data_IF_493697444345
#
_entry.id   IF_493697444345
#
_cell.length_a   1.000
_cell.length_b   1.000
_cell.length_c   1.000
_cell.angle_alpha   90.00
_cell.angle_beta   90.00
_cell.angle_gamma   90.00
#
_symmetry.space_group_name_H-M   'P 1'
#
loop_
_entity.id
_entity.type
_entity.pdbx_description
1 polymer ?
#
# COMPACT_ATOMS: atom_id res chain seq x y z
N UNK A 1 -20.82 -21.72 38.17
CA UNK A 1 -20.50 -22.51 37.21
C UNK A 1 -19.48 -22.23 36.32
N UNK A 2 -18.28 -23.01 37.00
CA UNK A 2 -16.62 -22.89 37.17
C UNK A 2 -16.70 -22.73 35.72
N UNK A 3 -15.66 -21.86 34.88
CA UNK A 3 -14.47 -22.23 33.63
C UNK A 3 -13.32 -21.42 34.20
N UNK A 4 -12.57 -22.85 33.86
CA UNK A 4 -10.77 -23.02 34.40
C UNK A 4 -10.43 -21.98 33.31
N UNK A 5 -9.36 -21.07 33.39
CA UNK A 5 -8.37 -20.60 31.94
C UNK A 5 -7.62 -22.01 31.15
N UNK A 6 -7.96 -21.77 29.81
CA UNK A 6 -7.16 -22.30 28.77
C UNK A 6 -5.43 -21.62 28.60
N UNK A 7 -4.46 -22.52 28.59
CA UNK A 7 -3.82 -21.70 28.99
C UNK A 7 -3.05 -22.04 27.18
N UNK A 8 -1.70 -21.30 27.20
CA UNK A 8 -1.07 -20.95 25.81
C UNK A 8 -0.44 -22.45 25.73
N UNK A 9 -0.82 -22.60 24.18
CA UNK A 9 0.32 -24.20 23.72
C UNK A 9 0.99 -23.70 22.39
N UNK A 10 2.46 -23.46 23.10
CA UNK A 10 3.83 -22.92 22.25
C UNK A 10 4.11 -24.36 21.88
N UNK A 11 4.32 -24.73 20.31
CA UNK A 11 4.55 -26.39 20.30
C UNK A 11 6.27 -25.85 19.71
N UNK A 12 7.00 -26.69 20.77
CA UNK A 12 8.14 -26.84 20.39
C UNK A 12 8.33 -28.68 20.41
N UNK A 13 8.93 -29.00 19.03
CA UNK A 13 9.13 -30.15 19.04
C UNK A 13 10.71 -30.35 19.29
N UNK A 14 10.97 -31.65 19.85
CA UNK A 14 12.13 -31.62 20.13
C UNK A 14 12.27 -33.51 19.40
N UNK A 15 13.13 -33.99 19.01
CA UNK A 15 13.46 -35.56 17.98
C UNK A 15 14.02 -36.38 19.04
N UNK A 16 14.02 -37.54 19.24
CA UNK A 16 14.19 -38.29 19.70
C UNK A 16 14.62 -40.04 18.78
N UNK A 17 15.25 -40.89 19.15
CA UNK A 17 16.56 -41.73 18.55
C UNK A 17 15.91 -42.58 17.93
N UNK A 18 17.10 -43.05 17.06
CA UNK A 18 16.96 -44.18 16.15
C UNK A 18 18.26 -45.16 15.89
N UNK A 19 18.24 -45.69 14.75
CA UNK A 19 19.54 -47.45 14.63
C UNK A 19 19.23 -47.57 13.49
N UNK A 20 20.83 -47.40 12.84
CA UNK A 20 21.37 -48.95 11.73
C UNK A 20 21.12 -48.46 10.47
N UNK A 21 21.76 -48.15 9.45
CA UNK A 21 23.38 -48.18 9.36
C UNK A 21 23.63 -49.60 7.95
N UNK A 22 24.30 -48.67 6.98
CA UNK A 22 25.44 -49.73 5.81
C UNK A 22 25.38 -48.28 4.89
N UNK A 23 27.38 -48.34 5.08
CA UNK A 23 27.36 -48.37 3.46
C UNK A 23 28.18 -49.47 3.19
N UNK A 24 29.15 -49.16 2.00
CA UNK A 24 30.32 -48.67 1.15
C UNK A 24 30.84 -47.55 0.21
N UNK A 25 31.77 -47.14 0.58
CA UNK A 25 32.31 -46.24 -0.63
C UNK A 25 33.30 -46.80 -2.15
N UNK A 26 34.02 -46.00 -3.12
CA UNK A 26 34.67 -44.79 -2.77
C UNK A 26 34.13 -44.12 -3.81
N UNK A 27 35.04 -42.91 -3.76
CA UNK A 27 36.20 -42.23 -4.94
C UNK A 27 36.14 -41.60 -6.47
N UNK A 28 36.12 -40.34 -6.49
CA UNK A 28 37.26 -39.90 -6.97
C UNK A 28 37.60 -38.29 -6.82
N UNK A 29 39.00 -38.21 -6.55
CA UNK A 29 39.32 -36.81 -6.14
C UNK A 29 40.29 -36.50 -7.25
N UNK A 30 40.07 -35.15 -8.32
CA UNK A 30 41.58 -34.71 -8.46
C UNK A 30 41.56 -33.76 -8.70
N UNK A 31 42.32 -32.61 -7.66
CA UNK A 31 42.58 -31.29 -7.89
C UNK A 31 42.77 -29.88 -8.90
N UNK A 32 43.44 -28.89 -8.85
CA UNK A 32 42.85 -27.61 -9.43
C UNK A 32 43.88 -27.15 -10.61
N UNK A 33 43.27 -26.03 -11.38
CA UNK A 33 44.25 -25.26 -11.72
C UNK A 33 44.27 -23.73 -11.43
N UNK A 34 45.47 -23.24 -11.96
CA UNK A 34 45.54 -21.58 -11.22
C UNK A 34 45.82 -20.85 -12.02
N UNK A 35 45.14 -19.68 -11.62
CA UNK A 35 45.51 -18.55 -12.79
C UNK A 35 46.29 -18.57 -13.39
N UNK A 36 46.79 -17.04 -14.13
CA UNK A 36 47.15 -16.31 -14.13
C UNK A 36 46.73 -14.70 -14.06
N UNK A 37 47.70 -13.94 -13.30
CA UNK A 37 47.08 -12.33 -13.38
C UNK A 37 48.20 -11.68 -14.78
N UNK A 38 47.54 -10.68 -14.88
CA UNK A 38 48.38 -10.02 -15.87
C UNK A 38 48.51 -8.56 -15.78
N UNK A 39 49.78 -8.28 -15.31
CA UNK A 39 50.30 -6.95 -14.88
C UNK A 39 50.61 -6.23 -16.39
N UNK A 40 50.10 -4.80 -16.37
CA UNK A 40 50.32 -3.91 -17.46
C UNK A 40 50.30 -2.72 -16.43
N UNK A 41 51.12 -2.08 -15.66
CA UNK A 41 52.74 -1.06 -15.84
C UNK A 41 52.04 0.44 -16.60
N UNK A 42 51.91 1.36 -16.09
CA UNK A 42 51.77 2.75 -16.22
C UNK A 42 52.54 3.52 -16.86
N UNK A 43 52.17 3.80 -18.17
CA UNK A 43 53.08 4.60 -18.95
C UNK A 43 52.78 6.37 -18.93
N UNK A 44 53.47 7.09 -18.30
CA UNK A 44 53.27 8.86 -18.45
C UNK A 44 53.52 9.14 -19.39
N UNK A 45 52.36 10.05 -19.66
CA UNK A 45 52.14 10.68 -21.30
C UNK A 45 51.69 12.39 -20.99
N UNK A 46 52.48 13.04 -20.11
CA UNK A 46 52.37 14.39 -20.16
C UNK A 46 51.37 14.93 -21.67
N UNK A 47 50.43 15.85 -21.36
CA UNK A 47 49.92 16.90 -22.12
C UNK A 47 49.38 17.69 -21.54
N UNK A 48 49.51 18.93 -21.74
CA UNK A 48 49.25 20.23 -21.50
C UNK A 48 48.22 20.58 -21.28
N UNK A 49 47.55 20.52 -20.12
CA UNK A 49 46.12 21.40 -19.95
C UNK A 49 46.08 23.43 -20.19
N UNK A 50 45.41 23.00 -21.42
CA UNK A 50 44.82 24.49 -21.67
C UNK A 50 43.54 25.29 -20.89
N UNK A 51 43.37 26.07 -20.12
CA UNK A 51 42.45 26.48 -19.20
C UNK A 51 41.37 27.11 -20.12
N UNK A 52 40.21 26.42 -19.79
CA UNK A 52 38.91 26.66 -20.18
C UNK A 52 38.25 26.27 -19.34
N UNK A 53 37.83 26.81 -18.41
CA UNK A 53 36.76 26.56 -17.49
C UNK A 53 35.36 26.22 -17.70
N UNK A 54 34.42 25.07 -17.28
CA UNK A 54 33.37 25.23 -17.89
C UNK A 54 31.91 26.10 -17.46
N UNK A 55 31.47 26.92 -18.49
CA UNK A 55 30.27 27.42 -18.37
C UNK A 55 29.13 27.12 -17.67
N UNK A 56 28.56 26.99 -16.52
CA UNK A 56 27.40 26.34 -15.52
C UNK A 56 26.19 27.18 -16.59
N UNK A 57 25.84 25.67 -17.62
CA UNK A 57 24.37 25.74 -18.01
C UNK A 57 23.28 25.65 -16.79
N UNK A 58 22.91 26.65 -15.96
CA UNK A 58 21.64 26.28 -14.83
C UNK A 58 20.48 25.50 -15.84
N UNK A 59 19.86 24.58 -15.30
CA UNK A 59 18.98 24.03 -16.11
C UNK A 59 17.80 25.28 -15.35
N UNK A 60 16.83 25.76 -16.40
CA UNK A 60 15.48 26.25 -15.79
C UNK A 60 14.89 25.87 -14.67
N UNK A 61 14.54 24.85 -14.05
CA UNK A 61 14.14 24.18 -13.59
C UNK A 61 14.50 23.91 -12.18
N UNK A 62 15.51 25.06 -11.79
CA UNK A 62 15.51 24.52 -10.08
C UNK A 62 14.35 25.96 -9.43
N UNK A 63 13.93 26.87 -9.86
CA UNK A 63 13.08 28.15 -9.58
C UNK A 63 11.87 28.30 -9.86
N UNK A 64 10.86 27.33 -9.88
CA UNK A 64 9.59 26.62 -10.17
C UNK A 64 9.21 26.22 -8.69
N UNK A 65 10.19 25.82 -7.45
CA UNK A 65 9.80 24.91 -6.65
C UNK A 65 9.73 25.93 -5.34
N UNK A 66 10.44 27.14 -5.68
CA UNK A 66 10.48 28.14 -3.87
C UNK A 66 9.37 29.11 -4.40
N UNK A 67 8.70 29.53 -5.09
CA UNK A 67 7.93 30.50 -5.42
C UNK A 67 6.47 30.88 -4.68
N UNK A 68 5.67 29.26 -4.57
CA UNK A 68 4.72 29.29 -3.62
C UNK A 68 4.33 28.92 -1.79
N UNK A 69 5.47 29.82 -1.68
CA UNK A 69 5.07 29.90 0.02
C UNK A 69 4.94 31.22 0.48
N UNK A 70 3.20 32.05 0.20
CA UNK A 70 2.63 32.72 1.39
C UNK A 70 1.59 33.75 0.23
N UNK A 71 0.75 32.53 0.23
CA UNK A 71 -0.94 34.35 0.52
C UNK A 71 -1.65 33.50 1.59
N UNK A 72 -2.23 34.63 2.12
CA UNK A 72 -3.07 33.97 3.55
C UNK A 72 -4.53 33.63 3.52
N UNK A 73 -5.03 33.01 2.04
CA UNK A 73 -6.02 32.00 2.11
C UNK A 73 -5.56 30.96 1.53
N UNK A 74 -6.45 30.34 1.36
CA UNK A 74 -6.41 28.62 0.21
C UNK A 74 -7.26 29.33 -0.83
N UNK A 75 -6.65 29.33 -2.23
CA UNK A 75 -7.29 29.48 -3.75
C UNK A 75 -8.11 28.12 -3.81
N UNK A 76 -8.84 27.66 -2.83
CA UNK A 76 -9.79 26.88 -3.25
C UNK A 76 -10.28 26.60 -4.39
N UNK A 77 -10.64 25.36 -4.73
CA UNK A 77 -11.81 25.60 -6.17
C UNK A 77 -13.00 26.01 -5.86
N UNK A 78 -13.65 26.01 -6.76
CA UNK A 78 -14.87 26.81 -7.22
C UNK A 78 -15.63 25.57 -7.16
N UNK A 79 -16.15 24.38 -6.05
CA UNK A 79 -16.68 23.39 -5.90
C UNK A 79 -17.99 23.09 -4.89
N UNK A 80 -18.71 22.68 -5.19
CA UNK A 80 -19.86 22.23 -4.07
C UNK A 80 -19.58 21.05 -2.90
N UNK A 81 -18.97 22.09 -2.24
CA UNK A 81 -18.17 21.17 -0.64
C UNK A 81 -19.23 19.88 -0.14
N UNK A 82 -20.62 20.73 0.20
CA UNK A 82 -21.76 19.93 1.00
C UNK A 82 -21.82 18.54 0.07
N UNK A 83 -22.21 18.39 -1.43
CA UNK A 83 -22.46 17.65 -1.85
C UNK A 83 -21.65 16.40 -2.19
N UNK A 84 -20.19 16.46 -1.76
CA UNK A 84 -19.14 15.69 -1.32
C UNK A 84 -19.85 14.15 -1.09
N UNK A 85 -19.59 13.15 -1.58
CA UNK A 85 -19.74 11.63 -1.39
C UNK A 85 -18.25 11.13 -1.08
N UNK A 86 -18.57 9.79 -1.56
CA UNK A 86 -17.61 8.82 -1.87
C UNK A 86 -17.10 8.36 -3.30
N UNK A 87 -17.06 9.34 -4.52
CA UNK A 87 -16.96 9.00 -5.57
C UNK A 87 -15.50 9.97 -6.27
N UNK A 88 -15.67 9.74 -7.60
CA UNK A 88 -14.49 10.03 -7.90
C UNK A 88 -14.37 11.54 -8.65
N UNK A 89 -13.85 12.66 -8.07
CA UNK A 89 -13.40 13.61 -8.45
C UNK A 89 -12.22 13.82 -8.94
N UNK A 90 -11.83 14.12 -10.42
CA UNK A 90 -10.71 14.35 -10.79
C UNK A 90 -10.12 15.86 -10.42
N UNK A 91 -9.11 15.44 -9.89
CA UNK A 91 -8.07 16.30 -9.02
C UNK A 91 -6.86 16.62 -10.64
N UNK A 92 -5.91 17.81 -9.89
CA UNK A 92 -5.12 18.15 -11.36
C UNK A 92 -3.91 17.62 -11.72
N UNK A 93 -3.43 16.94 -10.75
CA UNK A 93 -2.13 16.29 -10.43
C UNK A 93 -1.79 14.46 -10.15
N UNK A 94 -1.46 13.74 -10.57
CA UNK A 94 -1.11 12.44 -10.04
C UNK A 94 0.64 12.36 -9.78
N UNK A 95 1.36 11.50 -9.00
CA UNK A 95 2.26 11.38 -8.99
C UNK A 95 2.87 9.84 -9.60
N UNK A 96 3.81 9.67 -10.16
CA UNK A 96 4.27 8.23 -10.80
C UNK A 96 5.54 8.56 -10.38
N UNK A 97 6.23 7.34 -10.18
CA UNK A 97 7.28 6.66 -10.08
C UNK A 97 7.68 5.05 -11.12
N UNK A 98 8.71 4.72 -11.28
CA UNK A 98 8.69 3.24 -12.10
C UNK A 98 9.84 2.57 -11.42
N UNK A 99 9.40 1.39 -10.97
CA UNK A 99 10.81 0.20 -10.89
C UNK A 99 11.40 -0.72 -12.38
N UNK A 100 11.89 -1.26 -12.54
CA UNK A 100 12.50 -2.45 -13.13
C UNK A 100 13.33 -3.41 -12.80
N UNK A 101 14.10 -4.54 -13.01
CA UNK A 101 14.57 -5.74 -12.64
C UNK A 101 15.44 -5.28 -11.71
N UNK A 102 16.12 -4.29 -11.48
CA UNK A 102 16.93 -3.68 -10.73
C UNK A 102 16.01 -3.62 -9.05
N UNK A 103 14.92 -3.62 -9.12
CA UNK A 103 14.26 -3.80 -7.68
C UNK A 103 14.51 -1.76 -7.34
N UNK A 104 15.10 -0.96 -8.22
CA UNK A 104 15.14 0.66 -7.88
C UNK A 104 14.32 1.15 -8.06
N UNK A 105 13.41 2.23 -7.86
CA UNK A 105 12.67 2.75 -7.58
C UNK A 105 13.21 4.09 -8.21
N UNK A 106 12.97 4.64 -9.57
CA UNK A 106 13.23 5.98 -10.32
C UNK A 106 12.76 7.16 -9.29
N UNK A 107 13.91 8.57 -9.82
CA UNK A 107 12.98 9.59 -9.08
C UNK A 107 11.77 9.37 -10.03
N UNK A 108 10.75 9.75 -8.88
CA UNK A 108 9.50 9.89 -9.29
C UNK A 108 8.93 11.64 -10.28
N UNK A 109 7.65 11.72 -10.98
CA UNK A 109 7.66 12.77 -11.23
C UNK A 109 6.05 12.99 -10.93
N UNK A 110 5.92 14.36 -11.24
CA UNK A 110 3.80 14.95 -10.94
C UNK A 110 3.67 14.74 -12.43
N UNK A 111 2.28 14.47 -12.76
CA UNK A 111 1.90 14.67 -13.79
C UNK A 111 0.83 14.88 -13.82
N UNK A 112 0.19 15.48 -14.80
CA UNK A 112 -1.79 15.46 -14.71
C UNK A 112 -2.68 14.25 -14.79
N UNK A 113 -3.27 14.34 -14.03
CA UNK A 113 -4.44 13.28 -13.63
C UNK A 113 -5.18 12.95 -14.58
N UNK A 114 -4.40 11.20 -14.78
CA UNK A 114 -5.01 10.85 -16.41
C UNK A 114 -5.14 9.58 -16.05
N UNK A 115 -5.60 8.85 -17.53
CA UNK A 115 -5.38 7.35 -17.43
C UNK A 115 -3.95 6.96 -17.20
N UNK A 116 -3.50 5.88 -16.79
CA UNK A 116 -2.32 5.01 -16.91
C UNK A 116 -2.24 3.75 -17.96
N UNK A 117 -1.33 4.16 -18.96
CA UNK A 117 -1.23 3.13 -20.22
C UNK A 117 -0.71 2.28 -19.51
N UNK A 118 -1.30 0.64 -19.89
CA UNK A 118 -0.75 -0.32 -19.81
C UNK A 118 -0.80 -1.32 -20.53
N UNK A 119 0.51 -1.84 -20.78
CA UNK A 119 0.52 -3.24 -22.18
C UNK A 119 -0.78 -4.47 -21.55
N UNK A 120 -1.47 -5.03 -22.39
CA UNK A 120 -2.25 -6.09 -22.35
C UNK A 120 -2.13 -7.20 -21.42
N UNK A 121 -0.62 -7.35 -21.59
CA UNK A 121 -0.20 -8.46 -20.76
C UNK A 121 0.92 -8.18 -19.49
N UNK A 122 0.41 -6.72 -19.48
CA UNK A 122 0.77 -6.47 -18.02
C UNK A 122 0.34 -7.52 -16.90
N UNK A 123 1.06 -8.02 -15.75
CA UNK A 123 1.42 -9.01 -14.48
C UNK A 123 -0.23 -8.25 -13.97
N UNK A 124 -0.33 -6.86 -13.65
CA UNK A 124 -2.01 -6.68 -12.94
C UNK A 124 -3.03 -7.13 -13.43
N UNK A 125 -2.92 -7.05 -14.91
CA UNK A 125 -4.00 -7.06 -15.57
C UNK A 125 -4.67 -8.73 -15.89
N UNK A 126 -3.74 -9.59 -15.66
CA UNK A 126 -3.72 -11.10 -16.24
C UNK A 126 -3.93 -11.70 -14.45
N UNK A 127 -2.99 -11.22 -13.58
CA UNK A 127 -2.91 -11.79 -12.30
C UNK A 127 -3.01 -11.44 -10.83
N UNK A 128 -3.92 -10.33 -11.22
CA UNK A 128 -3.69 -9.29 -10.09
C UNK A 128 -2.55 -9.21 -9.01
N UNK A 129 -1.62 -8.54 -9.70
CA UNK A 129 0.07 -7.99 -9.21
C UNK A 129 0.05 -6.83 -8.91
N UNK A 130 -1.31 -6.53 -8.18
CA UNK A 130 -1.51 -5.04 -7.44
C UNK A 130 -1.56 -4.94 -6.04
N UNK A 131 -1.19 -3.81 -5.47
CA UNK A 131 -1.56 -3.60 -4.19
C UNK A 131 -1.98 -1.73 -4.18
N UNK A 132 -3.06 -1.43 -3.12
CA UNK A 132 -3.41 -0.31 -3.06
C UNK A 132 -3.36 0.21 -1.76
N UNK A 133 -2.71 1.29 -0.88
CA UNK A 133 -3.05 1.71 0.38
C UNK A 133 -4.74 3.11 0.37
N UNK A 134 -4.22 3.66 1.34
CA UNK A 134 -5.20 4.38 1.41
C UNK A 134 -5.15 5.37 2.87
N UNK A 135 -5.45 6.80 2.49
CA UNK A 135 -5.52 7.19 3.77
C UNK A 135 -5.58 8.90 3.44
N UNK A 136 -6.18 9.62 4.60
CA UNK A 136 -6.78 11.04 4.41
C UNK A 136 -5.72 12.44 4.92
N UNK A 137 -5.83 13.51 4.12
CA UNK A 137 -5.57 14.52 4.41
C UNK A 137 -6.38 15.74 4.59
N UNK A 138 -6.66 16.04 6.10
CA UNK A 138 -7.53 16.69 6.52
C UNK A 138 -6.61 18.05 7.02
N UNK A 139 -7.71 19.48 6.29
CA UNK A 139 -7.32 20.80 6.85
C UNK A 139 -7.65 21.30 8.02
N UNK A 140 -6.80 21.87 8.96
CA UNK A 140 -7.13 22.59 9.73
C UNK A 140 -7.73 23.67 9.62
N UNK A 141 -7.93 24.57 11.13
CA UNK A 141 -8.58 25.56 11.33
C UNK A 141 -7.50 26.55 10.70
N UNK A 142 -5.77 26.42 11.39
CA UNK A 142 -4.79 27.42 11.02
C UNK A 142 -4.54 27.19 9.28
N UNK A 143 -5.16 26.87 8.31
CA UNK A 143 -5.11 26.20 6.99
C UNK A 143 -4.10 25.29 7.37
N UNK A 144 -2.90 24.66 7.89
CA UNK A 144 -2.23 23.24 7.80
C UNK A 144 -2.87 22.69 7.45
N UNK A 145 -2.03 21.33 6.82
CA UNK A 145 -2.86 20.00 6.02
C UNK A 145 -2.20 18.66 7.37
N UNK A 146 -2.96 18.30 7.69
CA UNK A 146 -2.49 16.72 8.86
C UNK A 146 -2.77 15.83 8.05
N UNK A 147 -1.46 14.24 8.12
CA UNK A 147 -1.78 12.85 7.67
C UNK A 147 -1.83 12.53 8.89
N UNK A 148 -2.60 11.62 8.84
CA UNK A 148 -2.42 10.48 10.25
C UNK A 148 -1.60 9.15 9.92
N UNK A 149 -0.70 8.95 10.52
CA UNK A 149 0.55 7.58 10.37
C UNK A 149 0.40 7.01 9.18
N UNK A 150 1.03 8.06 8.06
CA UNK A 150 1.12 8.18 6.94
C UNK A 150 2.25 6.56 6.68
N UNK A 151 3.40 6.93 7.32
CA UNK A 151 4.44 5.89 7.81
C UNK A 151 4.03 4.26 7.65
N UNK A 152 2.99 3.98 8.41
CA UNK A 152 2.37 3.12 8.54
C UNK A 152 2.02 2.33 7.34
N UNK A 153 1.31 3.01 6.68
CA UNK A 153 0.56 2.78 5.15
C UNK A 153 1.91 2.59 4.28
N UNK A 154 2.94 3.11 4.74
CA UNK A 154 3.85 3.05 3.42
C UNK A 154 4.67 1.13 4.01
N UNK A 155 4.55 0.74 5.50
CA UNK A 155 5.46 -0.27 6.03
C UNK A 155 3.96 -1.50 5.52
N UNK A 156 2.99 -0.96 5.82
CA UNK A 156 1.80 -2.21 5.56
C UNK A 156 1.96 -2.33 3.95
N UNK A 157 2.38 -1.26 2.72
CA UNK A 157 2.36 -1.77 1.06
C UNK A 157 3.54 -2.53 0.94
N UNK A 158 4.59 -2.39 2.29
CA UNK A 158 6.31 -3.30 1.75
C UNK A 158 5.82 -4.60 2.26
N UNK A 159 4.85 -4.72 3.08
CA UNK A 159 4.93 -6.19 3.67
C UNK A 159 3.66 -7.15 2.60
N UNK A 160 2.74 -6.15 2.03
CA UNK A 160 2.16 -6.68 0.76
C UNK A 160 2.80 -6.74 -0.59
N UNK A 161 4.00 -6.30 -0.51
CA UNK A 161 4.90 -6.59 -1.85
C UNK A 161 5.70 -7.45 -1.48
N UNK A 162 6.33 -7.32 -0.67
CA UNK A 162 7.01 -8.85 -0.41
C UNK A 162 6.18 -9.85 -0.45
N UNK A 163 5.13 -10.03 -0.14
CA UNK A 163 3.66 -10.86 -0.12
C UNK A 163 3.50 -11.41 -1.71
N UNK A 164 3.70 -10.31 -2.62
CA UNK A 164 3.11 -10.07 -4.42
C UNK A 164 4.45 -10.59 -4.87
N UNK A 165 5.93 -11.02 -4.09
CA UNK A 165 7.20 -10.49 -4.91
C UNK A 165 7.20 -9.29 -5.56
N UNK A 166 7.44 -8.42 -5.37
CA UNK A 166 7.29 -7.21 -5.96
C UNK A 166 8.42 -6.25 -5.39
N UNK A 167 9.15 -5.54 -5.61
CA UNK A 167 9.64 -4.48 -4.78
C UNK A 167 8.74 -3.49 -4.35
N UNK A 168 9.11 -2.51 -3.25
CA UNK A 168 8.38 -1.71 -2.61
C UNK A 168 9.24 -0.25 -3.11
N UNK A 169 8.66 0.92 -3.02
CA UNK A 169 9.10 2.18 -2.46
C UNK A 169 9.77 2.26 -1.37
N UNK A 170 10.80 2.83 -0.63
CA UNK A 170 11.17 3.09 0.95
C UNK A 170 10.25 3.52 1.04
N UNK A 171 10.02 4.01 2.53
CA UNK A 171 9.02 4.75 3.01
C UNK A 171 9.47 6.16 3.22
N UNK A 172 10.42 6.59 2.72
CA UNK A 172 10.71 8.37 2.31
C UNK A 172 10.42 8.09 0.80
N UNK A 173 10.67 7.57 -0.04
CA UNK A 173 10.10 7.72 -1.67
C UNK A 173 8.35 7.86 -1.38
N UNK A 174 7.62 6.84 -0.53
CA UNK A 174 6.18 6.61 -0.66
C UNK A 174 5.97 8.23 0.33
N UNK A 175 6.36 8.61 0.93
CA UNK A 175 6.06 9.86 2.14
C UNK A 175 6.27 10.76 1.33
N UNK A 176 7.34 10.96 0.39
CA UNK A 176 7.20 12.18 -0.61
C UNK A 176 6.47 12.14 -1.89
N UNK A 177 6.51 11.09 -2.39
CA UNK A 177 5.60 11.26 -3.21
C UNK A 177 3.79 11.55 -2.88
N UNK A 178 3.46 11.42 -1.65
CA UNK A 178 2.01 11.64 -0.56
C UNK A 178 2.45 12.83 -0.70
N UNK A 179 3.80 13.69 -0.14
CA UNK A 179 3.58 14.72 0.05
C UNK A 179 3.27 15.92 -1.01
N UNK A 180 4.40 15.59 -2.13
CA UNK A 180 4.17 16.05 -3.83
C UNK A 180 2.85 15.96 -3.76
N UNK A 181 2.08 15.22 -3.80
CA UNK A 181 0.78 14.71 -4.54
C UNK A 181 -0.51 16.05 -4.06
N UNK A 182 -0.49 15.88 -2.49
CA UNK A 182 -0.94 16.88 -1.74
C UNK A 182 -0.95 18.39 -2.10
N UNK A 183 0.26 18.37 -1.82
CA UNK A 183 0.91 20.25 -2.01
C UNK A 183 0.63 20.34 -3.80
N UNK A 184 0.83 19.62 -4.74
CA UNK A 184 0.20 20.22 -6.33
C UNK A 184 -1.54 19.92 -6.58
N UNK A 185 -2.29 19.49 -5.42
CA UNK A 185 -3.61 19.45 -5.53
C UNK A 185 -4.29 20.21 -4.48
N UNK A 186 -3.26 20.82 -3.51
CA UNK A 186 -3.65 21.97 -2.08
C UNK A 186 -5.08 22.27 -2.29
N UNK A 187 -5.22 22.70 -3.39
CA UNK A 187 -7.26 23.42 -3.75
C UNK A 187 -7.55 22.75 -3.85
N UNK A 188 -7.56 20.88 -3.78
CA UNK A 188 -8.84 20.55 -3.58
C UNK A 188 -9.00 19.74 -2.43
N UNK A 189 -8.02 20.34 -0.93
CA UNK A 189 -8.37 19.35 0.21
C UNK A 189 -9.67 20.19 0.52
N UNK A 190 -10.48 19.65 1.19
CA UNK A 190 -11.62 20.31 1.42
C UNK A 190 -11.60 21.06 2.84
N UNK A 191 -12.42 22.48 2.95
CA UNK A 191 -12.33 22.81 3.97
C UNK A 191 -12.77 22.45 5.49
N UNK A 192 -11.89 23.15 6.48
CA UNK A 192 -12.38 22.29 7.76
C UNK A 192 -13.92 21.74 8.29
N UNK A 193 -14.07 20.45 8.19
CA UNK A 193 -15.65 20.06 8.64
C UNK A 193 -16.39 19.82 7.13
N UNK A 194 -16.03 19.46 6.03
CA UNK A 194 -16.44 19.29 4.73
C UNK A 194 -15.91 17.87 4.19
N UNK A 195 -14.89 17.69 4.83
CA UNK A 195 -14.59 16.66 4.19
C UNK A 195 -13.30 16.42 4.73
N UNK A 196 -12.57 15.79 3.71
CA UNK A 196 -10.89 14.90 3.86
C UNK A 196 -10.52 14.79 2.33
N UNK A 197 -9.07 15.60 1.72
CA UNK A 197 -8.33 14.94 0.51
C UNK A 197 -8.46 12.91 0.95
N UNK A 198 -8.63 12.59 0.40
CA UNK A 198 -8.54 10.68 -0.03
C UNK A 198 -7.36 10.85 -1.10
N UNK A 199 -6.40 9.90 -0.46
CA UNK A 199 -5.25 9.55 -1.42
C UNK A 199 -4.79 8.39 -1.48
N UNK A 200 -4.68 8.18 -2.72
CA UNK A 200 -4.47 6.65 -3.12
C UNK A 200 -3.15 6.51 -3.87
N UNK A 201 -2.49 5.99 -2.83
CA UNK A 201 -1.23 4.69 -3.68
C UNK A 201 -1.83 3.58 -4.04
N UNK A 202 -0.95 3.42 -5.01
CA UNK A 202 -1.09 1.99 -6.02
C UNK A 202 -0.01 1.38 -6.38
N UNK A 203 0.36 0.23 -6.22
CA UNK A 203 1.40 -0.26 -6.74
C UNK A 203 0.76 -1.35 -7.55
N UNK A 204 1.99 -1.60 -8.54
CA UNK A 204 1.14 -2.11 -9.95
C UNK A 204 2.39 -2.84 -10.72
N UNK A 205 2.23 -4.46 -10.76
CA UNK A 205 3.19 -5.18 -11.58
C UNK A 205 2.79 -4.61 -13.51
N UNK A 206 3.24 -3.56 -13.72
CA UNK A 206 2.65 -3.07 -15.09
C UNK A 206 3.56 -3.31 -16.63
N UNK A 207 4.02 -4.26 -15.92
CA UNK A 207 5.26 -4.81 -16.99
C UNK A 207 4.81 -5.76 -17.39
N UNK A 208 4.90 -6.51 -18.68
CA UNK A 208 4.40 -7.52 -19.72
C UNK A 208 5.18 -8.64 -19.56
N UNK A 209 3.86 -9.45 -18.96
CA UNK A 209 4.56 -10.86 -18.94
C UNK A 209 3.30 -11.88 -19.02
N UNK A 210 3.42 -12.90 -19.40
CA UNK A 210 2.05 -14.09 -19.82
C UNK A 210 2.34 -15.60 -19.02
N UNK A 211 3.53 -15.72 -18.25
CA UNK A 211 4.21 -16.24 -17.15
C UNK A 211 3.83 -15.91 -15.91
N UNK A 212 3.17 -17.14 -15.29
CA UNK A 212 3.13 -17.01 -13.62
C UNK A 212 4.18 -16.22 -13.07
N UNK A 213 5.23 -14.96 -12.82
CA UNK A 213 5.81 -14.74 -12.13
C UNK A 213 6.00 -13.29 -11.88
N UNK A 214 7.23 -12.52 -11.37
CA UNK A 214 7.47 -11.54 -10.84
C UNK A 214 6.81 -10.09 -12.03
N UNK A 215 6.18 -9.45 -12.41
CA UNK A 215 6.58 -8.33 -13.39
C UNK A 215 7.79 -8.38 -13.77
N UNK A 216 8.14 -7.36 -15.29
CA UNK A 216 9.53 -7.37 -15.27
C UNK A 216 10.10 -5.48 -15.24
N UNK A 217 8.28 -5.16 -14.69
CA UNK A 217 8.50 -3.65 -14.20
C UNK A 217 7.09 -3.28 -13.39
N UNK A 218 7.63 -2.36 -12.50
CA UNK A 218 6.15 -2.05 -11.44
C UNK A 218 6.34 -0.42 -11.59
N UNK A 219 5.32 -0.02 -11.60
CA UNK A 219 4.77 1.13 -11.71
C UNK A 219 3.81 1.53 -10.40
N UNK A 220 4.52 2.61 -9.20
CA UNK A 220 3.87 3.10 -7.96
C UNK A 220 3.13 4.11 -8.50
N UNK A 221 2.24 4.73 -8.25
CA UNK A 221 1.06 5.48 -8.78
C UNK A 221 0.85 6.47 -6.90
N UNK A 222 0.59 7.96 -7.30
CA UNK A 222 -0.46 8.75 -5.96
C UNK A 222 -1.27 9.69 -6.79
N UNK A 223 -2.55 8.90 -6.78
CA UNK A 223 -3.99 9.99 -7.01
C UNK A 223 -4.32 10.71 -5.89
N UNK A 224 -5.18 11.46 -5.65
CA UNK A 224 -6.01 12.21 -4.76
C UNK A 224 -7.21 11.93 -4.97
N UNK A 225 -8.41 12.71 -4.14
CA UNK A 225 -10.32 12.95 -4.61
C UNK A 225 -10.54 12.97 -4.04
N UNK A 226 -11.19 14.50 -3.66
CA UNK A 226 -12.00 15.23 -2.46
C UNK A 226 -13.33 14.05 -2.43
N UNK A 227 -13.29 13.91 -0.81
CA UNK A 227 -14.48 12.93 -0.36
C UNK A 227 -15.16 13.82 1.10
N UNK A 228 -16.26 12.89 1.01
CA UNK A 228 -17.04 13.79 2.19
C UNK A 228 -16.91 12.76 3.65
N UNK A 229 -18.18 13.14 4.46
CA UNK A 229 -18.20 12.29 5.31
C UNK A 229 -18.96 11.01 4.55
N UNK A 230 -18.87 9.81 5.37
CA UNK A 230 -19.44 8.64 5.22
C UNK A 230 -21.06 8.79 5.42
N UNK A 231 -21.44 9.42 6.44
CA UNK A 231 -22.83 9.80 6.72
C UNK A 231 -23.02 11.12 6.81
N UNK A 232 -24.00 11.40 6.12
CA UNK A 232 -24.57 12.90 5.83
C UNK A 232 -25.05 13.61 7.10
N UNK A 233 -25.80 12.08 7.91
CA UNK A 233 -26.59 12.58 9.59
C UNK A 233 -25.79 12.39 10.69
N UNK A 234 -24.44 11.88 10.44
CA UNK A 234 -23.81 11.52 11.94
C UNK A 234 -23.64 9.77 11.75
N UNK A 235 -23.81 9.52 13.23
CA UNK A 235 -23.59 8.26 13.36
C UNK A 235 -24.32 7.19 13.15
N UNK A 236 -25.10 7.39 12.26
CA UNK A 236 -26.40 6.37 11.76
C UNK A 236 -25.57 4.64 11.64
N UNK A 237 -26.49 3.76 12.54
CA UNK A 237 -25.99 2.43 12.53
C UNK A 237 -26.49 1.86 10.98
N UNK A 238 -25.24 0.80 10.63
CA UNK A 238 -25.75 0.09 9.40
C UNK A 238 -26.45 -1.18 9.71
N UNK A 239 -26.73 -1.74 8.66
CA UNK A 239 -27.56 -3.34 9.30
C UNK A 239 -26.23 -4.12 8.08
N UNK A 240 -26.19 -5.04 8.75
CA UNK A 240 -24.83 -5.93 7.77
C UNK A 240 -25.54 -7.42 7.97
N UNK A 241 -25.33 -8.04 6.08
CA UNK A 241 -25.48 -9.56 6.22
C UNK A 241 -24.39 -10.28 6.86
N UNK A 242 -24.75 -11.11 7.32
CA UNK A 242 -23.45 -12.30 7.80
C UNK A 242 -23.24 -12.91 6.84
N UNK A 243 -22.15 -12.98 6.00
CA UNK A 243 -21.92 -13.96 4.50
C UNK A 243 -21.36 -15.59 4.92
N UNK A 244 -22.17 -16.57 5.06
CA UNK A 244 -21.82 -17.73 4.97
C UNK A 244 -21.73 -18.89 3.86
N UNK A 245 -21.49 -18.61 2.23
CA UNK A 245 -21.31 -19.31 1.95
C UNK A 245 -19.97 -18.21 1.22
N UNK A 246 -19.35 -17.04 0.85
CA UNK A 246 -17.94 -16.81 0.24
C UNK A 246 -17.14 -16.17 1.84
N UNK A 247 -16.10 -16.90 1.54
CA UNK A 247 -14.96 -16.27 2.60
C UNK A 247 -14.55 -15.04 1.93
N UNK A 248 -13.51 -14.04 2.91
CA UNK A 248 -13.26 -12.48 2.57
C UNK A 248 -11.73 -13.13 2.66
N UNK A 249 -10.92 -14.09 3.04
CA UNK A 249 -9.71 -15.13 3.09
C UNK A 249 -9.79 -15.93 3.47
N UNK A 250 -8.76 -16.53 3.05
CA UNK A 250 -8.00 -18.11 4.26
C UNK A 250 -6.97 -17.97 4.52
N UNK A 251 -6.60 -18.46 5.69
CA UNK A 251 -5.38 -18.83 6.32
C UNK A 251 -4.40 -18.99 5.46
N UNK A 252 -3.27 -19.11 5.17
CA UNK A 252 -2.09 -18.73 4.07
C UNK A 252 -2.15 -17.74 2.73
N UNK A 253 -3.69 -17.50 2.79
CA UNK A 253 -4.17 -16.33 1.57
C UNK A 253 -3.03 -14.98 1.70
N UNK A 254 -3.77 -14.01 1.19
CA UNK A 254 -3.61 -13.02 1.05
C UNK A 254 -4.41 -11.63 2.04
N UNK A 255 -5.25 -12.44 3.00
CA UNK A 255 -6.27 -11.55 3.67
C UNK A 255 -5.49 -10.56 4.63
N UNK A 256 -4.22 -10.49 5.15
CA UNK A 256 -3.56 -9.78 5.41
C UNK A 256 -2.56 -8.49 5.05
N UNK A 257 -2.86 -8.57 3.83
CA UNK A 257 -2.22 -7.92 2.93
C UNK A 257 -3.21 -6.86 1.93
N UNK A 258 -2.87 -5.79 1.62
CA UNK A 258 -4.22 -5.13 0.93
C UNK A 258 -4.00 -4.90 -0.91
N UNK A 259 -4.17 -6.30 -1.58
CA UNK A 259 -4.09 -6.26 -2.09
C UNK A 259 -5.71 -6.62 -3.42
N UNK A 260 -5.17 -6.15 -4.49
CA UNK A 260 -6.43 -5.63 -5.34
C UNK A 260 -7.52 -7.00 -5.74
N UNK A 261 -6.82 -8.48 -5.82
CA UNK A 261 -7.51 -9.14 -5.26
C UNK A 261 -8.65 -9.90 -4.21
N UNK A 262 -7.98 -9.29 -3.03
CA UNK A 262 -9.51 -9.72 -1.98
C UNK A 262 -10.22 -9.05 -2.20
N UNK A 263 -10.38 -7.60 -3.28
CA UNK A 263 -11.25 -6.58 -2.98
C UNK A 263 -12.29 -7.09 -4.30
N UNK A 264 -11.87 -7.72 -5.57
CA UNK A 264 -12.40 -8.27 -6.11
C UNK A 264 -13.29 -9.71 -6.16
N UNK A 265 -13.24 -10.85 -4.92
CA UNK A 265 -13.60 -11.43 -4.19
C UNK A 265 -15.12 -11.10 -3.64
N UNK A 266 -14.94 -10.39 -3.01
CA UNK A 266 -16.11 -9.31 -2.61
C UNK A 266 -17.39 -9.07 -3.09
N UNK A 267 -17.27 -8.21 -4.08
CA UNK A 267 -18.55 -7.88 -4.72
C UNK A 267 -19.43 -8.32 -5.47
N UNK A 268 -19.71 -9.80 -5.36
CA UNK A 268 -20.77 -10.59 -5.35
C UNK A 268 -21.64 -10.84 -3.87
N UNK A 269 -20.88 -10.54 -2.97
CA UNK A 269 -21.55 -11.09 -1.39
C UNK A 269 -22.00 -9.28 -0.99
N UNK A 270 -21.09 -8.45 -1.60
CA UNK A 270 -21.66 -7.19 -1.60
C UNK A 270 -22.81 -6.68 -1.97
N UNK A 271 -23.13 -7.28 -3.09
CA UNK A 271 -24.40 -7.38 -4.10
C UNK A 271 -25.68 -7.91 -3.37
N UNK A 272 -25.58 -9.35 -3.17
CA UNK A 272 -26.49 -9.92 -2.11
C UNK A 272 -26.93 -9.12 -1.13
N UNK A 273 -25.80 -8.70 -0.40
CA UNK A 273 -26.80 -8.07 1.03
C UNK A 273 -27.06 -6.63 0.45
N UNK A 274 -26.70 -6.12 -0.29
CA UNK A 274 -27.14 -4.92 -0.76
C UNK A 274 -28.94 -5.26 -1.46
N UNK A 275 -29.03 -6.32 -2.17
CA UNK A 275 -30.30 -6.94 -2.60
C UNK A 275 -31.36 -7.32 -1.29
N UNK A 276 -31.00 -7.74 -0.04
CA UNK A 276 -31.48 -8.18 0.73
C UNK A 276 -31.48 -6.72 2.05
N UNK A 277 -31.38 -5.90 1.65
CA UNK A 277 -31.78 -4.48 2.11
C UNK A 277 -30.46 -4.34 3.31
N UNK A 278 -29.14 -4.82 3.05
CA UNK A 278 -28.23 -5.14 4.14
C UNK A 278 -27.14 -3.81 3.65
N UNK A 279 -26.54 -2.61 4.36
CA UNK A 279 -25.94 -1.71 4.02
C UNK A 279 -24.31 -2.58 3.54
N UNK A 280 -23.75 -3.52 4.66
CA UNK A 280 -22.33 -4.16 4.43
C UNK A 280 -22.68 -5.58 4.70
N UNK A 281 -21.66 -6.36 4.70
CA UNK A 281 -21.32 -7.43 4.72
C UNK A 281 -20.34 -7.73 6.15
N UNK A 282 -20.75 -8.48 7.22
CA UNK A 282 -20.17 -9.30 7.93
C UNK A 282 -19.02 -10.58 7.43
N UNK A 283 -18.01 -10.67 7.58
CA UNK A 283 -17.76 -11.98 7.30
C UNK A 283 -16.99 -12.90 8.56
N UNK A 284 -17.35 -14.43 8.82
CA UNK A 284 -16.91 -15.30 9.75
C UNK A 284 -15.53 -15.83 8.96
N UNK A 285 -14.62 -16.46 10.19
CA UNK A 285 -13.94 -17.66 9.82
C UNK A 285 -13.96 -18.73 9.02
N UNK A 286 -12.85 -18.77 7.74
CA UNK A 286 -13.42 -19.67 6.97
C UNK A 286 -13.36 -21.16 7.18
N UNK A 287 -12.51 -21.10 8.29
CA UNK A 287 -12.38 -22.44 9.17
C UNK A 287 -13.08 -23.59 10.12
N UNK A 288 -14.00 -22.71 10.84
CA UNK A 288 -15.03 -22.76 11.53
C UNK A 288 -16.71 -21.99 11.68
N UNK A 289 -16.13 -20.82 10.78
CA UNK A 289 -17.51 -20.30 10.17
C UNK A 289 -18.65 -19.38 11.95
N UNK A 290 -17.78 -19.05 12.52
CA UNK A 290 -17.97 -18.65 13.55
C UNK A 290 -17.08 -17.29 14.35
N UNK A 291 -16.39 -17.51 14.02
CA UNK A 291 -15.32 -16.06 14.26
C UNK A 291 -15.66 -15.47 14.03
N UNK A 292 -15.84 -13.74 14.08
CA UNK A 292 -16.35 -12.59 13.43
C UNK A 292 -14.98 -12.33 13.10
N UNK A 293 -14.45 -12.13 11.62
CA UNK A 293 -13.07 -11.38 11.57
C UNK A 293 -13.66 -10.09 10.62
N UNK A 294 -14.17 -9.43 9.91
CA UNK A 294 -13.95 -8.14 9.04
C UNK A 294 -15.48 -7.81 8.76
N UNK A 295 -15.83 -6.64 8.77
CA UNK A 295 -16.69 -5.95 8.22
C UNK A 295 -16.34 -5.45 6.34
N UNK A 296 -16.34 -6.07 5.12
CA UNK A 296 -15.96 -5.82 4.57
C UNK A 296 -14.63 -5.32 3.69
N UNK A 297 -14.27 -3.92 3.95
CA UNK A 297 -13.40 -3.36 4.18
C UNK A 297 -13.58 -2.25 5.06
N UNK A 298 -13.24 -2.78 6.07
CA UNK A 298 -13.44 -2.22 7.85
C UNK A 298 -12.99 -3.57 8.62
N UNK A 299 -12.38 -3.38 9.80
CA UNK A 299 -12.16 -3.93 10.70
C UNK A 299 -13.43 -3.73 12.08
N UNK A 300 -13.76 -4.89 12.99
CA UNK A 300 -14.30 -4.78 14.13
C UNK A 300 -14.22 -4.37 15.27
N UNK A 301 -14.84 -3.73 15.92
CA UNK A 301 -14.66 -3.74 17.07
C UNK A 301 -15.57 -4.15 18.07
N UNK A 302 -16.04 -4.79 19.08
CA UNK A 302 -17.60 -5.33 19.94
C UNK A 302 -17.06 -4.39 21.05
N UNK A 303 -18.09 -3.79 22.11
CA UNK A 303 -17.83 -3.50 23.20
C UNK A 303 -18.40 -4.25 24.19
N UNK A 304 -18.56 -5.18 24.92
CA UNK A 304 -19.09 -5.67 25.86
C UNK A 304 -19.70 -4.75 26.97
N UNK A 305 -20.91 -4.22 27.47
CA UNK A 305 -21.07 -3.64 28.07
C UNK A 305 -21.47 -4.42 28.91
N UNK A 306 -20.60 -4.52 30.31
CA UNK A 306 -21.25 -4.85 31.60
C UNK A 306 -22.13 -3.95 32.44
N UNK A 307 -23.15 -4.44 32.70
CA UNK A 307 -23.96 -3.49 33.94
C UNK A 307 -22.99 -3.66 35.23
N UNK A 308 -22.33 -2.52 35.76
CA UNK A 308 -21.55 -1.84 36.60
C UNK A 308 -19.90 -2.78 36.71
N UNK A 309 -18.94 -1.72 36.51
CA UNK A 309 -17.84 -1.69 36.44
C UNK A 309 -17.51 -1.55 35.10
N UNK A 310 -16.78 -0.37 34.48
CA UNK A 310 -16.16 0.28 33.39
C UNK A 310 -15.06 -0.43 33.54
N UNK A 311 -14.23 -1.58 32.50
CA UNK A 311 -13.11 -1.76 32.13
C UNK A 311 -12.90 -1.32 31.01
N UNK A 312 -12.59 -0.35 30.32
CA UNK A 312 -11.72 0.03 29.39
C UNK A 312 -10.40 -1.02 28.88
N UNK A 313 -10.58 -1.87 28.86
CA UNK A 313 -9.05 -3.25 28.30
C UNK A 313 -9.82 -4.23 27.46
N UNK A 314 -9.97 -3.70 26.57
CA UNK A 314 -9.29 -4.89 25.10
C UNK A 314 -9.86 -4.07 23.39
N UNK A 315 -9.00 -2.97 23.11
CA UNK A 315 -9.10 -2.73 21.68
C UNK A 315 -7.49 -3.23 21.38
N UNK A 316 -8.09 -4.45 20.89
CA UNK A 316 -6.67 -5.20 19.96
C UNK A 316 -6.72 -4.27 18.58
N UNK A 317 -5.70 -3.39 17.98
CA UNK A 317 -5.89 -2.82 17.33
C UNK A 317 -4.94 -3.86 15.64
N UNK A 318 -6.07 -4.01 14.92
CA UNK A 318 -5.99 -4.05 13.16
C UNK A 318 -6.32 -2.93 12.91
N UNK A 319 -5.89 -1.71 12.12
CA UNK A 319 -6.43 -1.53 11.41
C UNK A 319 -6.05 -1.69 10.09
N UNK A 320 -6.89 -2.08 9.34
CA UNK A 320 -7.08 -2.13 7.78
C UNK A 320 -8.25 -1.77 7.85
N UNK A 321 -8.41 -0.51 7.37
CA UNK A 321 -9.06 0.47 6.36
C UNK A 321 -9.33 1.91 5.75
N UNK A 322 -9.33 1.67 4.76
CA UNK A 322 -9.41 2.91 3.60
C UNK A 322 -8.59 4.10 3.60
#
# INVERSE_FOLDING_TARGET
MELLPCAVARALAAPGPGRGGAAPSPMHRHRPLSRPILKRSAAVGAVAVSRRGPVARRSRWSTLVTAAYNTGTADLVDFNWESLGFQLVPTDFMYIMRCWSDGVFTKGELVPYGPIELNPAAAVLNYGQGLLEGLRAHRKEDGSILLFRPDENALRMRVGADRLCMPAPSVEQFLEAIKLTILANKRWVPPTGKGSLYIRPLLIGSGAILGVASAPQYTFAVFVCPVGHYFKDGLSPISLLTEEEYHRAAPGGTGYIKTIGNYASVVSAHKRAKERGHSDVLYLDPVHRKFVEEVSSCNIFMVKVCMYVLDFAQIDFLCKSI
#
